data_IF_694667420474
#
_entry.id   IF_694667420474
#
_cell.length_a   1.000
_cell.length_b   1.000
_cell.length_c   1.000
_cell.angle_alpha   90.00
_cell.angle_beta   90.00
_cell.angle_gamma   90.00
#
_symmetry.space_group_name_H-M   'P 1'
#
loop_
_entity.id
_entity.type
_entity.pdbx_description
1 polymer ?
#
# COMPACT_ATOMS: atom_id res chain seq x y z
N UNK A 1 -45.71 -30.76 21.48
CA UNK A 1 -45.00 -30.58 20.51
C UNK A 1 -44.51 -30.00 19.63
N UNK A 2 -45.22 -28.91 19.39
CA UNK A 2 -45.29 -27.72 18.46
C UNK A 2 -44.49 -26.90 18.67
N UNK A 3 -44.76 -26.54 19.90
CA UNK A 3 -43.88 -25.29 20.78
C UNK A 3 -42.15 -25.88 20.85
N UNK A 4 -42.26 -27.23 21.30
CA UNK A 4 -40.72 -27.95 20.90
C UNK A 4 -40.00 -27.73 19.88
N UNK A 5 -40.68 -27.87 18.77
CA UNK A 5 -40.15 -27.85 17.58
C UNK A 5 -39.47 -26.07 17.26
N UNK A 6 -40.98 -25.38 17.39
CA UNK A 6 -40.99 -23.95 16.79
C UNK A 6 -39.52 -23.47 17.35
N UNK A 7 -39.21 -23.32 18.96
CA UNK A 7 -38.15 -23.30 20.30
C UNK A 7 -37.14 -23.90 19.11
N UNK A 8 -37.22 -25.36 18.64
CA UNK A 8 -35.38 -25.66 18.27
C UNK A 8 -35.34 -24.89 16.66
N UNK A 9 -36.12 -24.50 15.83
CA UNK A 9 -35.82 -24.15 14.56
C UNK A 9 -35.86 -23.03 15.10
N UNK A 10 -36.02 -21.78 15.57
CA UNK A 10 -35.94 -20.59 15.80
C UNK A 10 -34.10 -20.58 16.54
N UNK A 11 -33.68 -21.10 17.45
CA UNK A 11 -32.49 -21.90 18.15
C UNK A 11 -31.65 -21.86 16.89
N UNK A 12 -31.56 -22.99 15.86
CA UNK A 12 -31.53 -23.44 14.98
C UNK A 12 -30.85 -22.53 13.72
N UNK A 13 -31.95 -21.64 13.46
CA UNK A 13 -32.07 -20.21 12.67
C UNK A 13 -30.93 -19.17 13.82
N UNK A 14 -31.22 -19.18 14.32
CA UNK A 14 -29.93 -18.24 15.21
C UNK A 14 -28.67 -18.26 14.68
N UNK A 15 -28.61 -19.97 15.29
CA UNK A 15 -27.24 -20.83 15.41
C UNK A 15 -26.63 -20.52 13.85
N UNK A 16 -27.14 -20.48 12.73
CA UNK A 16 -26.81 -20.81 11.78
C UNK A 16 -26.38 -19.45 10.86
N UNK A 17 -27.79 -18.03 11.52
CA UNK A 17 -26.87 -17.04 11.20
C UNK A 17 -25.62 -16.44 11.85
N UNK A 18 -25.72 -16.70 13.01
CA UNK A 18 -24.54 -16.24 13.75
C UNK A 18 -23.38 -17.39 13.24
N UNK A 19 -22.98 -18.30 12.49
CA UNK A 19 -21.88 -18.32 11.97
C UNK A 19 -21.91 -17.90 10.98
N UNK A 20 -22.59 -17.65 9.90
CA UNK A 20 -22.74 -16.97 8.21
C UNK A 20 -21.83 -15.70 8.48
N UNK A 21 -22.49 -14.90 9.80
CA UNK A 21 -21.75 -13.37 9.87
C UNK A 21 -20.41 -13.62 10.73
N UNK A 22 -19.95 -14.75 11.52
CA UNK A 22 -18.70 -14.82 11.46
C UNK A 22 -17.96 -15.42 11.19
N UNK A 23 -18.56 -16.00 9.62
CA UNK A 23 -17.50 -16.14 8.58
C UNK A 23 -17.27 -14.75 7.51
N UNK A 24 -18.31 -14.03 7.60
CA UNK A 24 -18.08 -12.52 6.86
C UNK A 24 -17.14 -11.74 7.37
N UNK A 25 -17.28 -11.83 8.50
CA UNK A 25 -16.32 -10.72 9.80
C UNK A 25 -14.98 -11.46 9.61
N UNK A 26 -14.81 -12.92 9.52
CA UNK A 26 -13.29 -13.20 9.04
C UNK A 26 -12.81 -12.77 7.34
N UNK A 27 -13.55 -12.87 6.71
CA UNK A 27 -12.51 -12.59 5.24
C UNK A 27 -12.89 -10.99 5.49
N UNK A 28 -13.39 -9.94 5.85
CA UNK A 28 -13.50 -9.01 5.79
C UNK A 28 -12.16 -8.49 6.81
N UNK A 29 -11.91 -9.10 8.07
CA UNK A 29 -10.77 -8.56 8.45
C UNK A 29 -9.42 -9.37 8.25
N UNK A 30 -9.15 -10.13 7.20
CA UNK A 30 -8.55 -10.63 6.78
C UNK A 30 -7.80 -9.77 5.43
N UNK A 31 -9.12 -9.46 4.55
CA UNK A 31 -9.06 -8.02 3.66
C UNK A 31 -8.41 -6.66 4.30
N UNK A 32 -9.23 -6.33 5.20
CA UNK A 32 -7.96 -5.09 6.28
C UNK A 32 -6.92 -5.78 6.23
N UNK A 33 -6.61 -6.87 6.70
CA UNK A 33 -4.96 -6.90 6.86
C UNK A 33 -4.26 -7.45 6.01
N UNK A 34 -4.77 -7.98 5.01
CA UNK A 34 -3.91 -7.59 3.20
C UNK A 34 -3.49 -6.66 2.99
N UNK A 35 -4.36 -5.85 3.20
CA UNK A 35 -4.01 -3.77 2.77
C UNK A 35 -3.26 -3.32 4.01
N UNK A 36 -3.58 -3.91 5.24
CA UNK A 36 -2.69 -2.87 6.05
C UNK A 36 -1.31 -3.45 6.07
N UNK A 37 -0.93 -4.76 5.67
CA UNK A 37 0.71 -5.39 5.77
C UNK A 37 1.04 -4.86 4.26
N UNK A 38 0.37 -4.35 3.42
CA UNK A 38 0.60 -3.99 2.27
C UNK A 38 1.24 -2.59 2.24
N UNK A 39 0.31 -1.94 2.84
CA UNK A 39 0.34 -0.59 3.20
C UNK A 39 1.75 -0.24 4.09
N UNK A 40 2.13 -0.93 5.02
CA UNK A 40 3.05 -0.94 5.91
C UNK A 40 4.03 -0.81 4.98
N UNK A 41 4.44 -2.16 4.32
CA UNK A 41 5.43 -2.08 3.64
C UNK A 41 5.99 -1.19 2.86
N UNK A 42 5.10 -1.27 2.06
CA UNK A 42 5.03 0.23 0.90
C UNK A 42 5.67 1.32 1.91
N UNK A 43 4.67 1.94 2.40
CA UNK A 43 4.96 3.22 2.81
C UNK A 43 6.05 3.72 3.79
N UNK A 44 6.26 2.39 5.31
CA UNK A 44 8.06 2.25 5.45
C UNK A 44 9.27 2.65 4.48
N UNK A 45 8.71 1.57 3.19
CA UNK A 45 9.64 1.56 2.56
C UNK A 45 10.22 2.68 1.96
N UNK A 46 8.91 3.38 1.04
CA UNK A 46 8.74 4.68 0.66
C UNK A 46 9.36 5.62 1.50
N UNK A 47 9.58 5.97 2.68
CA UNK A 47 9.04 6.54 3.59
C UNK A 47 11.16 6.54 4.16
N UNK A 48 11.42 5.39 4.31
CA UNK A 48 12.87 5.14 4.25
C UNK A 48 14.23 5.50 2.95
N UNK A 49 13.46 4.93 1.83
CA UNK A 49 14.53 5.45 0.87
C UNK A 49 14.24 7.03 0.51
N UNK A 50 13.22 7.29 0.60
CA UNK A 50 13.09 9.37 0.69
C UNK A 50 14.09 9.81 1.64
N UNK A 51 13.88 9.21 2.63
CA UNK A 51 14.57 10.05 3.70
C UNK A 51 16.53 9.61 3.13
N UNK A 52 16.41 8.39 2.89
CA UNK A 52 18.22 8.21 2.60
C UNK A 52 18.55 8.26 1.81
N UNK A 53 17.73 9.15 0.35
CA UNK A 53 18.06 9.37 -0.96
C UNK A 53 19.00 10.87 -0.65
N UNK A 54 19.62 11.05 -1.74
CA UNK A 54 20.39 12.55 -1.82
C UNK A 54 19.89 13.44 -2.23
N UNK A 55 18.95 12.57 -3.67
CA UNK A 55 17.98 13.63 -4.54
C UNK A 55 17.04 13.04 -5.20
N UNK A 56 16.06 13.90 -5.96
CA UNK A 56 15.03 13.13 -6.56
C UNK A 56 15.21 13.30 -8.06
N UNK A 57 15.36 12.40 -8.58
CA UNK A 57 15.71 12.73 -10.94
C UNK A 57 14.41 13.16 -10.82
N UNK A 58 14.23 14.40 -11.20
CA UNK A 58 12.97 15.12 -11.34
C UNK A 58 12.21 14.68 -13.07
N UNK A 59 13.78 14.66 -14.00
CA UNK A 59 13.29 13.68 -15.53
C UNK A 59 12.64 12.46 -15.71
N UNK A 60 12.85 11.58 -14.67
CA UNK A 60 12.73 10.18 -14.52
C UNK A 60 11.42 9.78 -13.41
N UNK A 61 10.75 11.31 -12.88
CA UNK A 61 9.92 10.67 -11.94
C UNK A 61 8.63 11.31 -12.76
N UNK A 62 7.30 11.58 -12.36
CA UNK A 62 6.03 11.66 -12.66
C UNK A 62 5.30 11.88 -11.25
N UNK A 63 5.27 13.19 -11.31
CA UNK A 63 4.63 13.77 -10.12
C UNK A 63 2.62 14.41 -10.02
N UNK A 64 1.96 14.33 -9.36
CA UNK A 64 0.75 14.66 -9.42
C UNK A 64 -0.20 14.10 -10.27
N UNK A 65 -0.16 12.80 -10.81
CA UNK A 65 -0.91 12.04 -11.80
C UNK A 65 -0.56 10.46 -11.20
N UNK A 66 -1.76 9.77 -11.36
CA UNK A 66 -1.63 8.47 -10.68
C UNK A 66 -1.58 7.70 -12.26
N UNK A 67 -1.10 6.77 -12.75
CA UNK A 67 0.25 6.11 -11.72
C UNK A 67 1.36 6.78 -11.45
N UNK A 68 1.38 7.49 -10.48
CA UNK A 68 2.72 8.22 -10.47
C UNK A 68 4.30 7.03 -10.09
N UNK A 69 5.09 8.12 -10.72
CA UNK A 69 6.42 7.10 -10.69
C UNK A 69 7.58 7.92 -9.81
N UNK A 70 8.30 7.37 -8.99
CA UNK A 70 9.33 8.17 -8.83
C UNK A 70 10.89 7.42 -8.52
N UNK A 71 11.92 7.96 -8.84
CA UNK A 71 13.03 7.81 -8.94
C UNK A 71 13.81 8.40 -8.02
N UNK A 72 14.48 7.73 -6.92
CA UNK A 72 15.51 8.26 -5.96
C UNK A 72 17.00 7.80 -6.19
N UNK A 73 17.83 8.83 -6.42
CA UNK A 73 18.80 9.00 -6.21
C UNK A 73 19.80 8.60 -4.86
N UNK A 74 20.22 7.58 -4.49
CA UNK A 74 20.81 7.49 -3.04
C UNK A 74 21.77 6.61 -3.49
N UNK A 75 22.65 6.36 -1.99
CA UNK A 75 23.76 5.58 -2.25
C UNK A 75 24.04 4.47 -1.48
N UNK A 76 24.47 2.89 -1.36
CA UNK A 76 24.66 2.03 -0.93
C UNK A 76 25.61 2.06 0.24
N UNK A 77 25.81 0.77 1.00
CA UNK A 77 26.42 1.46 2.47
C UNK A 77 28.01 1.86 2.12
N UNK A 78 28.49 0.89 1.12
CA UNK A 78 29.79 0.66 0.07
C UNK A 78 30.00 2.28 -0.69
N UNK A 79 28.96 3.73 -0.45
CA UNK A 79 29.26 4.51 -0.94
C UNK A 79 28.66 4.70 -2.23
N UNK A 80 28.74 3.68 -3.07
CA UNK A 80 28.62 3.85 -4.74
C UNK A 80 26.96 4.32 -4.79
N UNK A 81 27.02 4.54 -6.36
CA UNK A 81 25.55 5.24 -6.59
C UNK A 81 24.76 4.67 -6.54
N UNK A 82 23.71 4.75 -5.75
CA UNK A 82 22.28 3.46 -6.40
C UNK A 82 21.15 4.50 -6.75
N UNK A 83 20.54 4.04 -7.89
CA UNK A 83 19.49 4.31 -8.15
C UNK A 83 17.48 3.39 -8.08
N UNK A 84 16.66 4.15 -7.14
CA UNK A 84 15.58 3.31 -6.59
C UNK A 84 14.44 3.62 -7.47
N UNK A 85 14.09 3.16 -7.89
CA UNK A 85 12.76 3.40 -8.91
C UNK A 85 11.36 2.86 -8.40
N UNK A 86 10.71 3.84 -7.81
CA UNK A 86 8.97 3.23 -7.69
C UNK A 86 8.29 3.33 -9.03
N UNK A 87 7.19 2.14 -9.44
CA UNK A 87 6.30 1.94 -10.38
C UNK A 87 5.28 1.50 -10.56
N UNK A 88 4.31 1.70 -10.95
CA UNK A 88 3.23 0.95 -10.87
C UNK A 88 3.15 0.20 -12.32
N UNK A 89 2.95 -1.25 -12.14
CA UNK A 89 2.64 -2.05 -13.41
C UNK A 89 1.38 -3.10 -13.31
N UNK A 90 0.47 -2.41 -14.34
CA UNK A 90 -0.70 -3.17 -13.96
C UNK A 90 -1.67 -2.28 -12.62
N UNK A 91 -1.99 -3.22 -11.75
CA UNK A 91 -1.86 -2.63 -10.44
C UNK A 91 -1.15 -3.27 -9.16
N UNK A 92 0.33 -3.29 -9.52
CA UNK A 92 0.84 -3.82 -8.63
C UNK A 92 2.12 -2.75 -8.44
N UNK A 93 2.53 -2.40 -7.29
CA UNK A 93 3.99 -1.49 -7.10
C UNK A 93 4.90 -2.30 -7.03
N UNK A 94 6.06 -1.95 -8.10
CA UNK A 94 6.73 -2.59 -8.15
C UNK A 94 8.04 -1.52 -7.98
N UNK A 95 9.57 -2.27 -7.20
CA UNK A 95 11.25 -1.53 -7.54
C UNK A 95 11.71 -1.68 -8.73
N UNK A 96 12.29 -1.44 -9.01
CA UNK A 96 13.92 -1.33 -9.56
C UNK A 96 15.13 -0.60 -8.91
N UNK A 97 16.01 -1.52 -8.79
CA UNK A 97 17.30 -1.29 -8.43
C UNK A 97 17.97 -0.68 -9.48
N UNK A 98 19.27 0.13 -9.78
CA UNK A 98 19.96 0.18 -10.66
C UNK A 98 19.53 -0.63 -11.96
N UNK A 99 18.36 -0.37 -12.50
CA UNK A 99 17.55 -0.90 -13.64
C UNK A 99 17.08 -2.27 -13.15
N UNK A 100 17.27 -2.72 -12.26
CA UNK A 100 16.91 -4.52 -11.90
C UNK A 100 16.02 -4.44 -11.32
N UNK A 101 14.85 -5.13 -11.93
CA UNK A 101 13.64 -5.37 -11.05
C UNK A 101 13.74 -6.06 -9.85
N UNK A 102 13.45 -5.78 -8.50
CA UNK A 102 13.22 -6.47 -7.31
C UNK A 102 12.14 -6.68 -7.04
N UNK A 103 10.94 -6.92 -8.06
CA UNK A 103 9.48 -7.28 -7.50
C UNK A 103 8.66 -6.64 -6.71
N UNK A 104 7.79 -6.97 -6.87
CA UNK A 104 6.14 -6.35 -6.03
C UNK A 104 6.43 -6.19 -4.60
N UNK A 105 6.21 -5.23 -4.04
CA UNK A 105 6.14 -4.71 -2.46
C UNK A 105 4.76 -5.12 -2.17
N UNK A 106 4.01 -5.73 -2.31
CA UNK A 106 2.41 -5.65 -1.81
C UNK A 106 2.25 -7.15 -2.11
N UNK A 107 1.11 -7.59 -0.70
CA UNK A 107 0.52 -8.91 -1.38
C UNK A 107 -0.45 -9.14 -2.96
N UNK A 108 -0.24 -10.57 -3.12
CA UNK A 108 -0.74 -11.08 -4.12
C UNK A 108 -2.29 -10.88 -4.53
N UNK A 109 -3.38 -10.06 -3.50
CA UNK A 109 -3.82 -9.75 -3.64
C UNK A 109 -4.58 -8.77 -3.42
N UNK A 110 -3.46 -8.00 -2.79
CA UNK A 110 -3.80 -6.31 -2.77
C UNK A 110 -3.76 -5.94 -4.62
N UNK A 111 -4.18 -4.88 -4.51
CA UNK A 111 -4.27 -4.09 -5.94
C UNK A 111 -3.67 -1.93 -5.37
N UNK A 112 -3.11 -1.46 -6.01
CA UNK A 112 -3.11 -0.16 -6.08
C UNK A 112 -4.39 0.77 -7.32
N UNK A 113 -4.85 1.51 -6.81
CA UNK A 113 -5.81 1.88 -7.52
C UNK A 113 -5.61 3.36 -8.15
N UNK A 114 -4.59 3.84 -7.39
CA UNK A 114 -4.24 4.87 -7.29
C UNK A 114 -3.03 5.25 -5.97
N UNK A 115 -1.72 5.94 -7.57
CA UNK A 115 -0.39 6.50 -6.23
C UNK A 115 0.00 7.44 -6.92
N UNK A 116 -0.15 8.32 -6.30
CA UNK A 116 0.33 9.87 -6.99
C UNK A 116 1.39 10.55 -5.44
N UNK A 117 2.42 11.11 -6.15
CA UNK A 117 3.33 11.68 -5.82
C UNK A 117 3.74 13.27 -6.18
N UNK A 118 3.77 13.83 -5.14
CA UNK A 118 3.57 14.96 -4.78
C UNK A 118 5.21 15.63 -4.46
N UNK A 119 5.91 16.46 -5.15
CA UNK A 119 6.85 17.01 -5.04
C UNK A 119 6.81 18.40 -4.57
N UNK A 120 8.09 18.46 -3.38
CA UNK A 120 8.13 19.61 -2.38
C UNK A 120 8.88 19.98 -2.48
N UNK A 121 8.91 21.55 -2.91
CA UNK A 121 10.66 21.93 -2.44
C UNK A 121 10.21 23.52 -2.18
N UNK A 122 11.12 24.02 -1.09
CA UNK A 122 11.49 24.63 -0.28
C UNK A 122 12.40 25.24 0.02
N UNK A 123 13.73 26.09 -0.88
CA UNK A 123 14.63 26.27 -1.03
C UNK A 123 15.75 25.24 -0.68
N UNK A 124 16.50 25.14 0.10
CA UNK A 124 16.93 23.66 0.59
C UNK A 124 16.76 22.39 0.61
N UNK A 125 15.37 22.70 1.66
CA UNK A 125 14.40 21.59 1.85
C UNK A 125 13.40 21.04 0.39
N UNK A 126 13.70 19.50 0.32
CA UNK A 126 13.06 18.76 -0.50
C UNK A 126 12.16 17.40 0.50
N UNK A 127 10.87 17.28 -0.25
CA UNK A 127 10.27 16.51 0.30
C UNK A 127 8.82 15.83 -0.72
N UNK A 128 8.47 14.85 -0.57
CA UNK A 128 7.97 13.96 -1.24
C UNK A 128 6.60 13.90 -0.42
N UNK A 129 5.11 14.14 -0.90
CA UNK A 129 4.23 13.70 -0.73
C UNK A 129 3.66 12.45 -1.28
N UNK A 130 3.19 11.30 -0.46
CA UNK A 130 2.62 10.03 -1.12
C UNK A 130 1.24 9.94 -1.16
N UNK A 131 0.51 10.07 -1.74
CA UNK A 131 -1.34 9.48 -1.80
C UNK A 131 -0.97 7.68 -2.48
N UNK A 132 -1.54 7.23 -1.47
CA UNK A 132 -1.63 5.17 -1.89
C UNK A 132 -2.58 5.47 -1.76
N UNK A 133 -3.50 4.70 -2.35
CA UNK A 133 -4.74 4.44 -2.80
C UNK A 133 -4.95 2.78 -3.29
N UNK A 134 -5.68 2.10 -2.17
CA UNK A 134 -5.01 0.46 -2.31
C UNK A 134 -6.37 0.02 -1.81
N UNK A 135 -6.76 -0.89 -2.74
CA UNK A 135 -8.06 -2.03 -2.32
C UNK A 135 -7.75 -3.37 -2.52
N UNK A 136 -8.57 -4.59 -1.77
CA UNK A 136 -8.01 -5.32 -1.88
C UNK A 136 -9.87 -6.46 -1.58
N UNK A 137 -9.66 -7.64 -2.24
CA UNK A 137 -10.99 -8.33 -2.82
C UNK A 137 -10.57 -9.76 -2.31
N UNK A 138 -11.83 -10.50 -1.56
CA UNK A 138 -11.31 -11.81 -1.10
C UNK A 138 -13.28 -12.37 -1.16
N UNK A 139 -13.18 -13.08 -2.07
CA UNK A 139 -14.74 -13.53 -2.40
C UNK A 139 -16.08 -12.28 -2.36
N UNK A 140 -16.82 -12.03 -1.93
CA UNK A 140 -17.81 -10.86 -1.76
C UNK A 140 -17.51 -9.90 -1.06
N UNK A 141 -16.14 -9.97 0.26
CA UNK A 141 -15.83 -8.99 1.01
C UNK A 141 -14.89 -7.80 -0.18
N UNK A 142 -15.00 -6.74 0.21
CA UNK A 142 -14.03 -5.79 -0.61
C UNK A 142 -13.75 -4.68 0.12
N UNK A 143 -12.06 -4.49 0.37
CA UNK A 143 -12.22 -2.74 1.11
C UNK A 143 -11.06 -2.05 0.08
N UNK A 144 -11.41 -0.64 0.16
CA UNK A 144 -10.31 0.51 -0.54
C UNK A 144 -10.27 1.31 0.88
N UNK A 145 -8.90 1.39 1.28
CA UNK A 145 -8.34 2.44 2.25
C UNK A 145 -7.30 3.33 1.40
N UNK A 146 -7.06 4.43 1.88
CA UNK A 146 -6.41 5.62 1.39
C UNK A 146 -5.24 5.64 2.79
N UNK A 147 -3.55 5.81 2.13
CA UNK A 147 -2.88 6.43 3.02
C UNK A 147 -1.97 7.46 2.57
N UNK A 148 -1.58 8.20 3.36
CA UNK A 148 -0.90 9.22 2.85
C UNK A 148 -0.04 9.50 3.95
N UNK A 149 1.53 10.10 2.97
CA UNK A 149 2.69 10.61 3.97
C UNK A 149 3.26 11.57 3.50
N UNK A 150 4.09 12.07 4.19
CA UNK A 150 4.46 13.57 3.78
C UNK A 150 6.10 13.02 4.16
N UNK A 151 7.23 12.64 3.30
CA UNK A 151 8.44 12.20 3.81
C UNK A 151 9.49 13.54 3.44
N UNK A 152 10.07 14.22 4.02
CA UNK A 152 11.87 14.69 3.68
C UNK A 152 12.93 14.45 3.33
N UNK A 153 13.91 14.50 2.45
CA UNK A 153 15.13 13.97 1.86
C UNK A 153 16.21 14.35 3.19
N UNK A 154 17.16 13.42 3.25
CA UNK A 154 17.91 13.59 4.15
C UNK A 154 19.12 15.03 3.78
N UNK A 155 19.35 16.03 4.73
CA UNK A 155 20.15 16.72 4.36
C UNK A 155 19.77 18.21 3.38
N UNK A 156 18.83 18.08 3.26
CA UNK A 156 17.77 19.19 3.23
C UNK A 156 17.16 19.95 4.11
N UNK A 157 17.20 19.84 5.12
CA UNK A 157 17.02 20.88 6.51
C UNK A 157 18.42 22.01 7.16
#
# INVERSE_FOLDING_TARGET
MVLYIGLFVLLSTMSMTALFQTVRAFNELRVSRDIDDSAVKIMERLTRDIKSSTSVDLANSTFGSSPGRLTLLTVNASGTPLTVEYYVSGSILSIRENGVDRGALMSARTNIDALVFYYISSGPTFGIKTELHISSTRGKAGEVDDFYDTSVLRGSY
#
